data_IF_232651832119
#
_entry.id   IF_232651832119
#
_cell.length_a   1.000
_cell.length_b   1.000
_cell.length_c   1.000
_cell.angle_alpha   90.00
_cell.angle_beta   90.00
_cell.angle_gamma   90.00
#
_symmetry.space_group_name_H-M   'P 1'
#
loop_
_entity.id
_entity.type
_entity.pdbx_description
1 polymer ?
#
# COMPACT_ATOMS: atom_id res chain seq x y z
N UNK A 1 7.06 14.60 29.96
CA UNK A 1 7.34 13.81 29.11
C UNK A 1 7.64 14.25 27.39
N UNK A 2 8.96 13.70 27.03
CA UNK A 2 9.75 14.37 25.97
C UNK A 2 8.53 13.72 24.74
N UNK A 3 8.47 15.19 24.26
CA UNK A 3 7.38 14.53 22.89
C UNK A 3 7.90 13.95 21.61
N UNK A 4 7.97 12.89 21.57
CA UNK A 4 8.17 11.90 20.68
C UNK A 4 8.07 12.37 19.45
N UNK A 5 8.90 13.12 18.07
CA UNK A 5 8.77 13.57 17.24
C UNK A 5 8.53 12.19 15.68
N UNK A 6 7.85 12.45 15.37
CA UNK A 6 7.57 11.03 13.94
C UNK A 6 7.77 12.43 12.78
N UNK A 7 8.57 13.57 12.79
CA UNK A 7 8.78 14.42 11.81
C UNK A 7 9.09 13.97 10.62
N UNK A 8 10.69 12.82 11.11
CA UNK A 8 11.41 12.40 9.83
C UNK A 8 10.55 11.17 9.09
N UNK A 9 9.42 9.80 9.99
CA UNK A 9 8.93 9.14 9.22
C UNK A 9 7.46 9.52 8.24
N UNK A 10 6.82 10.88 8.79
CA UNK A 10 5.75 11.81 7.97
C UNK A 10 6.50 11.68 6.74
N UNK A 11 8.12 12.54 6.84
CA UNK A 11 8.56 12.38 5.78
C UNK A 11 8.77 11.66 4.72
N UNK A 12 9.38 10.46 5.16
CA UNK A 12 9.61 8.81 4.62
C UNK A 12 8.30 8.87 4.05
N UNK A 13 7.19 9.45 4.72
CA UNK A 13 5.98 8.66 4.38
C UNK A 13 5.59 9.59 2.69
N UNK A 14 5.79 10.92 2.71
CA UNK A 14 5.74 11.66 1.66
C UNK A 14 6.86 11.52 0.62
N UNK A 15 7.95 11.29 0.65
CA UNK A 15 8.68 10.62 -0.31
C UNK A 15 8.49 9.48 -0.74
N UNK A 16 7.64 8.64 -0.33
CA UNK A 16 7.08 7.60 -0.83
C UNK A 16 6.31 7.74 -1.60
N UNK A 17 5.12 8.67 -0.96
CA UNK A 17 3.86 8.28 -1.64
C UNK A 17 4.03 9.82 -2.90
N UNK A 18 4.97 10.64 -3.16
CA UNK A 18 5.22 11.79 -4.14
C UNK A 18 5.90 11.06 -5.53
N UNK A 19 6.53 10.03 -5.45
CA UNK A 19 7.19 9.50 -6.54
C UNK A 19 5.91 8.60 -7.03
N UNK A 20 5.13 7.86 -6.61
CA UNK A 20 4.56 7.14 -6.58
C UNK A 20 2.99 7.80 -7.81
N UNK A 21 2.69 9.02 -6.75
CA UNK A 21 1.60 9.54 -7.49
C UNK A 21 2.26 10.05 -8.57
N UNK A 22 3.52 10.62 -8.90
CA UNK A 22 3.96 11.17 -10.08
C UNK A 22 4.22 10.11 -11.05
N UNK A 23 4.72 8.73 -10.91
CA UNK A 23 4.48 7.84 -11.61
C UNK A 23 3.20 7.35 -12.44
N UNK A 24 1.79 7.36 -11.32
CA UNK A 24 0.60 7.27 -11.73
C UNK A 24 0.47 8.09 -12.55
N UNK A 25 0.39 9.50 -12.59
CA UNK A 25 -0.24 10.29 -13.11
C UNK A 25 0.69 10.31 -14.50
N UNK A 26 2.22 9.99 -14.87
CA UNK A 26 2.89 10.29 -16.10
C UNK A 26 2.55 9.24 -16.85
N UNK A 27 2.47 7.79 -15.79
CA UNK A 27 0.96 6.69 -16.67
C UNK A 27 0.37 7.17 -17.66
N UNK A 28 -0.83 7.42 -16.55
CA UNK A 28 -1.47 7.97 -17.15
C UNK A 28 -1.60 8.31 -18.53
N UNK A 29 -0.98 10.05 -18.69
CA UNK A 29 -0.39 10.82 -19.50
C UNK A 29 -0.14 9.74 -20.80
N UNK A 30 0.17 8.45 -20.86
CA UNK A 30 1.04 7.97 -21.74
C UNK A 30 -0.18 6.70 -22.22
N UNK A 31 -1.01 6.50 -21.52
CA UNK A 31 -2.14 5.68 -21.82
C UNK A 31 -3.32 6.46 -22.92
N UNK A 32 -2.74 6.71 -24.29
CA UNK A 32 -3.84 7.23 -24.91
C UNK A 32 -4.32 5.83 -26.06
N UNK A 33 -6.09 6.52 -25.75
CA UNK A 33 -6.38 5.01 -26.41
C UNK A 33 -6.71 4.49 -27.74
N UNK A 34 -5.64 5.61 -28.09
CA UNK A 34 -5.64 5.45 -29.65
C UNK A 34 -3.91 5.47 -30.16
N UNK A 35 -3.28 5.36 -28.84
CA UNK A 35 -1.78 4.91 -29.31
C UNK A 35 -1.65 3.82 -29.89
N UNK A 36 -0.17 4.23 -30.98
CA UNK A 36 0.16 3.28 -32.05
C UNK A 36 0.42 1.45 -31.25
N UNK A 37 1.26 1.99 -30.13
CA UNK A 37 0.76 1.12 -29.48
C UNK A 37 0.54 0.21 -29.03
N UNK A 38 -0.81 0.28 -28.61
CA UNK A 38 -2.00 -0.65 -27.78
C UNK A 38 -2.71 -0.86 -29.10
N UNK A 39 -2.13 -0.93 -30.72
CA UNK A 39 -3.22 -1.48 -31.91
C UNK A 39 -2.75 -2.62 -32.13
N UNK A 40 -1.35 -3.13 -31.81
CA UNK A 40 -1.00 -4.28 -32.00
C UNK A 40 -1.85 -5.28 -31.54
N UNK A 41 -2.25 -6.51 -31.91
CA UNK A 41 -2.80 -7.61 -31.91
C UNK A 41 -3.00 -8.45 -30.89
N UNK A 42 -1.91 -8.33 -30.34
CA UNK A 42 -1.16 -9.02 -28.91
C UNK A 42 -1.37 -7.82 -27.92
N UNK A 43 -1.76 -6.20 -28.07
CA UNK A 43 -1.70 -5.55 -26.72
C UNK A 43 -3.09 -4.85 -26.81
N UNK A 44 -3.89 -5.34 -27.96
CA UNK A 44 -5.31 -4.17 -28.26
C UNK A 44 -6.20 -4.70 -26.89
N UNK A 45 -6.07 -5.87 -26.19
CA UNK A 45 -7.37 -6.58 -25.01
C UNK A 45 -6.37 -6.21 -23.57
N UNK A 46 -5.24 -5.65 -23.53
CA UNK A 46 -4.21 -6.01 -22.32
C UNK A 46 -4.41 -4.01 -21.64
N UNK A 47 -4.75 -3.22 -22.79
CA UNK A 47 -4.82 -1.68 -22.20
C UNK A 47 -5.56 -1.45 -21.02
N UNK A 48 -6.83 -2.31 -21.12
CA UNK A 48 -7.70 -1.83 -20.09
C UNK A 48 -7.68 -2.40 -18.86
N UNK A 49 -7.50 -4.30 -19.06
CA UNK A 49 -7.23 -4.84 -17.59
C UNK A 49 -6.36 -4.06 -17.10
N UNK A 50 -4.69 -3.78 -17.55
CA UNK A 50 -3.47 -3.47 -16.96
C UNK A 50 -4.15 -1.92 -16.48
N UNK A 51 -4.54 -1.28 -16.81
CA UNK A 51 -5.48 0.36 -16.64
C UNK A 51 -5.96 0.39 -15.01
N UNK A 52 -7.02 -0.97 -15.13
CA UNK A 52 -8.19 -0.96 -14.03
C UNK A 52 -7.20 -1.77 -13.19
N UNK A 53 -6.33 -2.53 -13.21
CA UNK A 53 -5.58 -3.24 -12.23
C UNK A 53 -4.52 -2.42 -11.71
N UNK A 54 -4.11 -1.06 -12.05
CA UNK A 54 -3.28 -0.32 -11.82
C UNK A 54 -3.96 0.53 -10.75
N UNK A 55 -5.29 1.18 -11.27
CA UNK A 55 -6.06 2.48 -10.23
C UNK A 55 -6.64 1.48 -9.34
N UNK A 56 -7.18 0.29 -9.52
CA UNK A 56 -7.70 -0.49 -7.97
C UNK A 56 -6.88 -0.78 -7.28
N UNK A 57 -5.23 -1.07 -7.54
CA UNK A 57 -4.34 -1.08 -6.49
C UNK A 57 -3.83 0.16 -6.13
N UNK A 58 -3.57 1.34 -6.48
CA UNK A 58 -3.83 2.67 -5.66
C UNK A 58 -4.66 3.53 -4.67
N UNK A 59 -5.36 2.87 -5.06
CA UNK A 59 -6.55 2.96 -4.06
C UNK A 59 -5.96 2.49 -2.53
N UNK A 60 -6.06 1.97 -2.11
CA UNK A 60 -5.47 0.68 -0.80
C UNK A 60 -3.95 1.33 -0.80
N UNK A 61 -3.25 1.83 -1.36
CA UNK A 61 -2.22 2.16 -1.78
C UNK A 61 -1.75 3.28 -0.99
N UNK A 62 -2.61 4.23 -1.46
CA UNK A 62 -3.15 5.53 -0.56
C UNK A 62 -4.03 6.10 0.37
N UNK A 63 -4.64 4.47 0.47
CA UNK A 63 -5.38 4.79 2.22
C UNK A 63 -4.23 4.51 3.42
N UNK A 64 -3.47 3.27 2.97
CA UNK A 64 -2.32 3.12 3.90
C UNK A 64 -1.42 3.94 4.38
N UNK A 65 -1.00 4.87 3.49
CA UNK A 65 -0.25 5.98 3.49
C UNK A 65 -0.74 7.07 4.45
N UNK A 66 -2.31 7.80 4.18
CA UNK A 66 -3.20 8.19 5.04
C UNK A 66 -3.23 7.86 6.30
N UNK A 67 -3.27 6.43 6.29
CA UNK A 67 -3.32 5.84 7.91
C UNK A 67 -1.97 5.27 8.68
N UNK A 68 -0.98 5.72 7.80
CA UNK A 68 0.32 5.31 8.75
C UNK A 68 0.52 7.11 8.82
N UNK A 69 0.03 8.29 8.62
CA UNK A 69 0.08 9.56 9.03
C UNK A 69 -0.48 9.30 10.06
N UNK A 70 -1.89 9.11 10.46
CA UNK A 70 -2.94 8.86 11.47
C UNK A 70 -1.92 8.64 12.56
N UNK A 71 -1.41 7.15 12.32
CA UNK A 71 -0.56 6.23 13.09
C UNK A 71 0.55 7.23 13.97
N UNK A 72 1.22 7.46 13.36
CA UNK A 72 2.42 8.83 13.28
C UNK A 72 1.31 10.07 14.44
N UNK A 73 0.50 10.46 13.69
CA UNK A 73 -0.05 11.25 14.40
C UNK A 73 -0.69 11.18 15.90
N UNK A 74 -0.86 9.95 16.11
CA UNK A 74 -1.46 9.52 17.42
C UNK A 74 -0.33 9.25 18.43
N UNK A 75 1.07 8.76 17.88
CA UNK A 75 2.01 8.96 18.48
C UNK A 75 2.50 9.91 19.32
N UNK A 76 2.62 10.93 18.19
CA UNK A 76 2.92 12.41 18.28
C UNK A 76 1.73 12.93 19.54
N UNK A 77 0.44 12.27 19.61
CA UNK A 77 -0.36 13.07 21.07
C UNK A 77 -0.06 11.80 22.18
N UNK A 78 0.97 11.57 22.15
CA UNK A 78 0.98 10.07 23.25
C UNK A 78 -0.16 8.87 23.14
N UNK A 79 -0.43 9.25 22.12
CA UNK A 79 -1.74 8.20 22.20
C UNK A 79 -1.61 6.76 21.14
N UNK A 80 -0.20 6.37 21.24
CA UNK A 80 0.11 4.89 20.59
C UNK A 80 -0.36 3.91 21.08
N UNK A 81 -0.44 3.37 22.88
CA UNK A 81 -1.41 2.53 23.05
C UNK A 81 -2.91 3.04 23.07
N UNK A 82 -3.33 2.66 21.84
CA UNK A 82 -4.70 3.45 22.14
C UNK A 82 -5.36 2.46 20.80
N UNK A 83 -7.12 2.12 21.00
CA UNK A 83 -7.70 1.01 19.84
C UNK A 83 -7.41 1.59 18.76
N UNK A 84 -7.59 3.49 18.67
CA UNK A 84 -7.29 4.28 17.76
C UNK A 84 -6.13 4.01 16.48
N UNK A 85 -4.93 3.42 17.34
CA UNK A 85 -3.82 2.94 16.84
C UNK A 85 -3.79 1.35 16.60
N UNK A 86 -4.23 1.05 17.41
CA UNK A 86 -4.70 -0.18 16.66
C UNK A 86 -5.67 -0.48 15.30
N UNK A 87 -6.49 0.37 15.33
CA UNK A 87 -7.58 0.72 13.84
C UNK A 87 -6.98 0.98 12.57
N UNK A 88 -5.58 2.11 13.30
CA UNK A 88 -4.69 2.38 12.19
C UNK A 88 -4.31 1.44 11.53
N UNK A 89 -3.60 0.19 12.25
CA UNK A 89 -2.40 -0.88 11.76
C UNK A 89 -3.56 -1.88 10.95
N UNK A 90 -4.69 -2.42 11.90
CA UNK A 90 -5.44 -3.06 11.09
C UNK A 90 -5.59 -2.19 9.25
N UNK A 91 -6.20 -1.23 9.01
CA UNK A 91 -6.26 -0.86 8.12
C UNK A 91 -5.61 -0.49 7.21
N UNK A 92 -3.96 -0.78 7.86
CA UNK A 92 -2.62 -0.89 6.85
C UNK A 92 -2.45 -2.36 6.09
N UNK A 93 -2.76 -3.13 7.17
CA UNK A 93 -2.90 -5.17 6.80
C UNK A 93 -3.86 -4.73 5.70
N UNK A 94 -5.38 -4.44 5.50
CA UNK A 94 -5.67 -4.72 5.06
C UNK A 94 -6.30 -3.88 3.91
N UNK A 95 -4.84 -3.06 3.54
CA UNK A 95 -4.71 -2.28 2.46
C UNK A 95 -3.86 -2.87 1.73
N UNK A 96 -3.01 -3.52 2.59
CA UNK A 96 -1.43 -4.81 1.67
C UNK A 96 -2.36 -5.82 1.23
N UNK A 97 -3.21 -6.47 1.66
CA UNK A 97 -4.02 -7.95 1.31
C UNK A 97 -4.84 -7.23 0.31
N UNK A 98 -5.47 -6.21 0.00
CA UNK A 98 -6.04 -5.66 -0.46
C UNK A 98 -5.24 -5.95 -2.33
N UNK A 99 -4.25 -5.01 -2.07
CA UNK A 99 -3.12 -4.80 -2.95
C UNK A 99 -2.58 -6.47 -3.59
N UNK A 100 -2.42 -7.56 -2.09
CA UNK A 100 -1.82 -8.33 -3.12
C UNK A 100 -3.00 -8.90 -3.87
N UNK A 101 -4.22 -9.10 -3.40
CA UNK A 101 -5.61 -9.79 -4.25
C UNK A 101 -5.28 -9.32 -5.50
N UNK A 102 -5.52 -7.96 -5.65
CA UNK A 102 -5.38 -7.72 -7.08
C UNK A 102 -4.22 -7.57 -8.10
N UNK A 103 -2.79 -7.27 -7.43
CA UNK A 103 -2.02 -7.95 -8.50
C UNK A 103 -2.02 -9.55 -8.50
N UNK A 104 -2.45 -10.02 -7.92
CA UNK A 104 -2.93 -11.56 -8.01
C UNK A 104 -3.96 -12.11 -9.17
N UNK A 105 -4.86 -10.78 -9.57
CA UNK A 105 -5.81 -11.08 -9.98
C UNK A 105 -5.10 -10.53 -11.59
N UNK A 106 -4.45 -9.73 -11.81
CA UNK A 106 -3.65 -8.91 -12.59
C UNK A 106 -2.74 -9.78 -13.36
N UNK A 107 -1.93 -10.55 -12.58
CA UNK A 107 -0.98 -11.71 -13.10
C UNK A 107 -1.18 -12.13 -14.59
N UNK A 108 -2.58 -12.59 -14.77
CA UNK A 108 -2.51 -13.03 -16.17
C UNK A 108 -2.34 -12.14 -17.69
N UNK A 109 -2.43 -10.78 -17.03
CA UNK A 109 -2.11 -9.59 -17.77
C UNK A 109 -0.94 -9.21 -17.69
N UNK A 110 -0.34 -9.24 -16.94
CA UNK A 110 1.11 -9.01 -16.63
C UNK A 110 2.21 -10.05 -17.95
N UNK A 111 1.54 -11.15 -17.92
CA UNK A 111 2.45 -11.87 -18.27
C UNK A 111 2.36 -12.35 -19.49
N UNK A 112 1.22 -12.00 -20.04
CA UNK A 112 0.91 -11.61 -21.53
C UNK A 112 1.81 -10.62 -22.19
N UNK A 113 1.70 -9.24 -21.72
CA UNK A 113 2.49 -7.98 -21.57
C UNK A 113 4.12 -8.26 -21.48
N UNK A 114 4.30 -9.15 -20.64
CA UNK A 114 5.66 -9.31 -20.57
C UNK A 114 6.03 -10.13 -22.08
N UNK A 115 5.30 -11.02 -22.58
CA UNK A 115 5.47 -11.92 -23.70
C UNK A 115 5.58 -11.16 -24.68
N UNK A 116 4.60 -9.82 -24.79
CA UNK A 116 4.06 -8.85 -26.49
C UNK A 116 5.64 -7.91 -26.40
N UNK A 117 6.10 -7.63 -25.22
CA UNK A 117 6.85 -6.27 -25.51
C UNK A 117 8.05 -6.32 -24.75
N UNK A 118 8.50 -7.21 -24.24
CA UNK A 118 9.71 -8.06 -23.15
C UNK A 118 9.64 -7.44 -22.10
N UNK A 119 8.68 -6.56 -21.69
CA UNK A 119 8.48 -5.46 -20.40
C UNK A 119 8.49 -6.91 -19.32
N UNK A 120 8.81 -6.27 -18.15
CA UNK A 120 9.23 -6.94 -16.97
C UNK A 120 7.78 -6.69 -16.18
N UNK A 121 7.18 -7.24 -16.30
CA UNK A 121 5.77 -6.68 -16.43
C UNK A 121 5.25 -8.15 -14.96
N UNK A 122 6.03 -9.20 -15.07
CA UNK A 122 5.91 -10.34 -14.56
C UNK A 122 6.84 -9.68 -12.86
N UNK A 123 7.62 -9.41 -13.02
CA UNK A 123 8.57 -9.40 -12.07
C UNK A 123 8.34 -7.91 -11.10
N UNK A 124 7.86 -7.03 -11.59
CA UNK A 124 7.37 -6.15 -11.15
C UNK A 124 6.06 -6.76 -10.11
N UNK A 125 5.03 -7.22 -10.67
CA UNK A 125 4.01 -7.68 -10.23
C UNK A 125 4.63 -8.31 -9.29
N UNK A 126 5.24 -9.27 -9.20
CA UNK A 126 5.71 -9.96 -8.02
C UNK A 126 6.48 -9.52 -6.98
N UNK A 127 7.15 -8.25 -7.28
CA UNK A 127 8.01 -7.57 -6.68
C UNK A 127 6.74 -6.73 -5.49
N UNK A 128 5.74 -6.16 -6.26
CA UNK A 128 4.74 -5.52 -5.29
C UNK A 128 3.51 -6.48 -4.42
N UNK A 129 3.55 -7.85 -4.77
CA UNK A 129 3.01 -8.60 -4.18
C UNK A 129 3.89 -8.74 -2.49
N UNK A 130 5.28 -9.27 -2.86
CA UNK A 130 5.80 -9.39 -1.97
C UNK A 130 6.20 -8.22 -0.64
N UNK A 131 5.94 -6.99 -1.67
CA UNK A 131 6.75 -5.79 -0.77
C UNK A 131 5.09 -5.52 0.09
N UNK A 132 4.40 -6.00 -0.67
CA UNK A 132 2.85 -6.29 0.28
C UNK A 132 2.25 -7.14 1.22
N UNK A 133 2.77 -8.49 1.07
CA UNK A 133 3.22 -9.57 1.72
C UNK A 133 3.52 -9.14 3.12
N UNK A 134 5.06 -8.71 2.95
CA UNK A 134 5.65 -8.19 3.96
C UNK A 134 5.21 -6.84 5.26
N UNK A 135 4.62 -6.18 4.26
CA UNK A 135 3.99 -5.14 5.02
C UNK A 135 2.75 -5.87 6.02
N UNK A 136 1.89 -6.30 5.22
CA UNK A 136 0.83 -7.27 5.59
C UNK A 136 0.94 -8.31 7.19
N UNK A 137 2.55 -8.67 6.63
CA UNK A 137 2.64 -9.57 8.33
C UNK A 137 3.35 -8.61 9.41
N UNK A 138 4.27 -7.55 9.09
CA UNK A 138 4.68 -7.10 10.08
C UNK A 138 3.37 -5.95 10.61
N UNK A 139 2.33 -5.73 9.64
CA UNK A 139 1.30 -4.69 10.39
C UNK A 139 0.66 -5.66 11.24
N UNK A 140 0.35 -7.06 11.11
CA UNK A 140 -0.35 -8.40 11.91
C UNK A 140 0.67 -8.51 12.92
N UNK A 141 1.52 -8.69 12.81
CA UNK A 141 2.48 -8.80 14.16
C UNK A 141 2.50 -7.15 15.24
N UNK A 142 2.57 -6.10 14.51
CA UNK A 142 2.53 -4.77 14.84
C UNK A 142 0.69 -5.01 15.83
N UNK A 143 -0.15 -5.19 14.87
CA UNK A 143 -1.44 -5.13 15.23
C UNK A 143 -1.77 -5.61 17.19
N UNK A 144 -1.11 -7.80 16.81
CA UNK A 144 -1.03 -7.97 17.99
C UNK A 144 -0.36 -7.39 19.12
N UNK A 145 0.70 -7.01 18.68
CA UNK A 145 1.73 -6.45 19.97
C UNK A 145 1.36 -5.19 20.83
N UNK A 146 0.44 -4.57 20.12
CA UNK A 146 -0.43 -3.50 20.29
C UNK A 146 -1.69 -3.49 21.24
N UNK A 147 -2.46 -4.34 20.76
CA UNK A 147 -3.30 -4.64 21.52
C UNK A 147 -3.49 -5.77 23.26
N UNK A 148 -2.07 -6.67 22.70
CA UNK A 148 -1.18 -6.91 23.91
C UNK A 148 -0.92 -6.19 25.21
N UNK A 149 0.07 -4.87 24.56
CA UNK A 149 0.54 -4.24 25.44
C UNK A 149 -0.78 -3.30 25.97
N UNK A 150 -2.15 -2.56 25.10
CA UNK A 150 -3.04 -1.98 25.49
C UNK A 150 -3.53 -2.69 26.68
N UNK A 151 -3.80 -3.92 26.50
CA UNK A 151 -4.55 -4.96 27.90
C UNK A 151 -4.05 -4.95 28.65
N UNK A 152 -2.55 -4.96 29.04
CA UNK A 152 -1.80 -5.31 29.99
C UNK A 152 -1.71 -4.01 30.83
N UNK A 153 -1.49 -2.94 29.97
CA UNK A 153 -1.91 -1.08 30.57
C UNK A 153 -3.33 -1.04 31.22
N UNK A 154 -4.22 -1.59 30.46
CA UNK A 154 -5.46 -1.32 31.28
C UNK A 154 -5.55 -2.15 32.55
N UNK A 155 -5.05 -3.56 32.59
CA UNK A 155 -5.36 -4.23 33.70
C UNK A 155 -4.49 -3.31 35.26
N UNK A 156 -3.08 -2.86 34.69
CA UNK A 156 -2.39 -2.11 36.05
C UNK A 156 -3.29 -0.72 35.80
N UNK A 157 -3.90 -0.21 35.46
CA UNK A 157 -4.38 1.32 35.41
C UNK A 157 -5.62 0.77 36.57
N UNK A 158 -6.46 -0.25 36.67
CA UNK A 158 -7.30 -0.91 37.39
C UNK A 158 -6.88 -1.54 38.98
N UNK A 159 -5.93 -1.96 39.20
CA UNK A 159 -5.39 -2.19 40.14
C UNK A 159 -4.53 -1.61 40.96
N UNK A 160 -4.37 -0.50 40.76
CA UNK A 160 -3.60 0.34 41.58
C UNK A 160 -4.52 1.62 41.69
#
# INVERSE_FOLDING_TARGET
MKRSSTAVLKAAVFLIGLPVLAVCIYGLSRFDPNSPYWALPELENLQYPLLIGMYIGMIPFFIALYQSLKLLGYIDRNQAFSTLSVKAIQNIKRCAIAIIIVYLLEMPFLYMLTMADDAPAIVMGLFIIFASLVVAVFAAVLQKLLQDAIRIKSENDLTV
#
